data_IF_002171995154
#
_entry.id   IF_002171995154
#
_cell.length_a   1.000
_cell.length_b   1.000
_cell.length_c   1.000
_cell.angle_alpha   90.00
_cell.angle_beta   90.00
_cell.angle_gamma   90.00
#
_symmetry.space_group_name_H-M   'P 1'
#
loop_
_entity.id
_entity.type
_entity.pdbx_description
1 polymer ?
#
# COMPACT_ATOMS: atom_id res chain seq x y z
N UNK A 1 10.57 12.67 -1.74
CA UNK A 1 9.23 11.96 -2.84
C UNK A 1 10.18 11.01 -3.45
N UNK A 2 10.11 9.49 -3.20
CA UNK A 2 10.64 8.00 -3.54
C UNK A 2 10.50 7.99 -4.98
N UNK A 3 9.42 8.44 -5.67
CA UNK A 3 9.89 8.41 -7.06
C UNK A 3 9.24 9.76 -7.65
N UNK A 4 10.42 10.37 -8.22
CA UNK A 4 10.75 11.70 -8.97
C UNK A 4 9.31 11.88 -10.18
N UNK A 5 9.78 10.82 -10.63
CA UNK A 5 9.37 10.83 -11.78
C UNK A 5 8.21 10.24 -12.26
N UNK A 6 7.38 9.80 -11.51
CA UNK A 6 5.60 9.72 -11.20
C UNK A 6 5.29 9.06 -12.54
N UNK A 7 5.15 8.29 -12.50
CA UNK A 7 5.64 7.79 -14.87
C UNK A 7 3.98 7.71 -14.61
N UNK A 8 2.96 7.27 -13.28
CA UNK A 8 1.30 7.58 -13.59
C UNK A 8 1.03 8.91 -13.83
N UNK A 9 1.70 10.26 -14.04
CA UNK A 9 1.42 11.41 -13.99
C UNK A 9 0.59 12.13 -12.65
N UNK A 10 0.06 11.45 -11.90
CA UNK A 10 -0.30 11.73 -10.63
C UNK A 10 0.05 12.34 -9.73
N UNK A 11 0.79 13.60 -9.85
CA UNK A 11 1.97 13.74 -9.03
C UNK A 11 1.17 14.09 -7.48
N UNK A 12 0.29 14.82 -7.60
CA UNK A 12 -0.97 14.96 -6.24
C UNK A 12 -1.18 14.03 -5.82
N UNK A 13 -1.55 12.84 -6.11
CA UNK A 13 -1.74 11.44 -5.37
C UNK A 13 -0.77 10.81 -4.51
N UNK A 14 -1.39 9.94 -3.39
CA UNK A 14 -0.78 9.38 -2.50
C UNK A 14 -0.94 7.52 -2.82
N UNK A 15 -0.32 6.98 -3.27
CA UNK A 15 -0.30 5.73 -3.87
C UNK A 15 -0.70 4.59 -2.59
N UNK A 16 -1.83 3.99 -2.52
CA UNK A 16 -2.18 2.85 -1.23
C UNK A 16 -2.18 1.71 -1.62
N UNK A 17 -1.91 0.56 -1.21
CA UNK A 17 -2.06 -0.69 -1.73
C UNK A 17 -3.55 -1.34 -0.51
N UNK A 18 -4.51 -1.70 -1.38
CA UNK A 18 -5.91 -2.33 -0.45
C UNK A 18 -5.34 -3.77 0.12
N UNK A 19 -5.93 -4.09 1.83
CA UNK A 19 -5.75 -5.42 2.13
C UNK A 19 -4.21 -5.78 2.89
N UNK A 20 -3.28 -5.67 1.73
CA UNK A 20 -2.00 -6.08 1.76
C UNK A 20 -1.25 -5.39 1.33
N UNK A 21 0.13 -4.53 2.06
CA UNK A 21 1.11 -4.22 1.13
C UNK A 21 1.35 -4.54 -0.13
N UNK A 22 2.39 -3.48 -0.64
CA UNK A 22 3.28 -4.09 -2.08
C UNK A 22 4.83 -4.58 -1.40
N UNK A 23 4.66 -5.91 -0.43
CA UNK A 23 5.85 -6.35 -0.04
C UNK A 23 7.29 -6.75 -1.32
N UNK A 24 6.99 -6.75 -2.30
CA UNK A 24 8.04 -6.82 -3.20
C UNK A 24 8.88 -5.53 -3.11
N UNK A 25 8.25 -4.05 -3.32
CA UNK A 25 8.17 -2.95 -3.25
C UNK A 25 8.68 -2.27 -2.28
N UNK A 26 8.58 -2.29 -1.13
CA UNK A 26 8.85 -2.22 0.71
C UNK A 26 10.33 -3.27 0.86
N UNK A 27 10.55 -4.06 0.22
CA UNK A 27 11.73 -4.65 0.12
C UNK A 27 12.42 -4.62 -0.72
N UNK A 28 11.97 -3.86 -1.78
CA UNK A 28 13.15 -3.18 -3.24
C UNK A 28 13.64 -1.82 -2.70
N UNK A 29 13.10 -0.88 -2.02
CA UNK A 29 13.15 0.28 -1.19
C UNK A 29 13.88 0.11 -0.32
N UNK A 30 13.65 -1.06 0.41
CA UNK A 30 14.52 -1.34 2.20
C UNK A 30 15.88 -1.74 2.20
N UNK A 31 16.46 -2.25 0.82
CA UNK A 31 17.55 -2.68 0.15
C UNK A 31 18.55 -1.48 -0.20
N UNK A 32 17.82 -0.20 -0.86
CA UNK A 32 18.96 0.83 -1.23
C UNK A 32 19.76 1.14 -0.34
N UNK A 33 20.97 1.40 -0.86
CA UNK A 33 21.78 1.75 -0.02
C UNK A 33 21.56 3.31 0.41
N UNK A 34 20.70 4.34 -0.12
CA UNK A 34 20.80 5.75 0.50
C UNK A 34 19.68 5.75 0.89
N UNK A 35 18.62 4.16 1.16
CA UNK A 35 17.65 4.24 2.21
C UNK A 35 17.88 3.18 3.50
N UNK A 36 19.21 2.43 3.58
CA UNK A 36 19.26 1.69 4.61
C UNK A 36 19.63 1.87 5.61
N UNK A 37 19.64 3.84 6.15
CA UNK A 37 19.57 4.12 7.44
C UNK A 37 17.77 4.30 7.83
N UNK A 38 16.97 4.41 7.14
CA UNK A 38 15.50 5.06 7.35
C UNK A 38 14.86 3.26 8.19
N UNK A 39 13.98 3.57 8.90
CA UNK A 39 13.10 2.34 9.02
C UNK A 39 11.62 2.45 8.76
N UNK A 40 11.18 1.35 8.39
CA UNK A 40 10.06 1.17 8.04
C UNK A 40 8.74 1.11 8.67
N UNK A 41 7.43 1.42 8.29
CA UNK A 41 6.47 1.70 9.09
C UNK A 41 5.57 0.94 7.95
N UNK A 42 4.26 0.14 8.04
CA UNK A 42 3.25 0.13 7.61
C UNK A 42 1.89 1.01 8.44
N UNK A 43 1.42 2.39 7.40
CA UNK A 43 0.26 2.64 8.05
C UNK A 43 -0.77 1.68 7.51
N UNK A 44 -2.13 1.50 8.75
CA UNK A 44 -3.59 0.74 8.76
C UNK A 44 -4.08 1.47 8.58
N UNK A 45 -4.75 2.14 7.02
CA UNK A 45 -5.53 3.35 7.40
C UNK A 45 -7.46 3.04 7.29
N UNK A 46 -8.23 3.35 8.03
CA UNK A 46 -9.58 3.37 7.52
C UNK A 46 -10.24 3.22 6.57
N UNK A 47 -11.02 3.31 5.78
CA UNK A 47 -11.76 2.78 4.43
C UNK A 47 -12.22 4.53 4.26
N UNK A 48 -12.27 5.62 4.87
CA UNK A 48 -12.88 6.36 4.74
C UNK A 48 -12.15 7.15 3.30
N UNK A 49 -10.98 7.35 3.04
CA UNK A 49 -9.87 7.19 2.05
C UNK A 49 -10.34 6.85 0.92
N UNK A 50 -11.55 5.44 0.71
CA UNK A 50 -11.92 4.76 -0.15
C UNK A 50 -13.27 5.66 -0.71
N UNK A 51 -13.62 6.21 -0.13
CA UNK A 51 -15.36 6.98 0.01
C UNK A 51 -15.23 8.18 -1.36
N UNK A 52 -13.78 8.80 -0.60
CA UNK A 52 -13.88 10.02 -1.21
C UNK A 52 -14.30 10.08 -3.10
N UNK A 53 -14.73 10.68 -3.57
CA UNK A 53 -15.61 11.21 -4.88
C UNK A 53 -14.17 11.65 -6.35
N UNK A 54 -12.84 11.59 -5.55
CA UNK A 54 -11.53 12.02 -5.87
C UNK A 54 -10.50 10.75 -5.91
N UNK A 55 -10.85 9.94 -5.30
CA UNK A 55 -9.81 8.60 -5.05
C UNK A 55 -9.90 7.40 -6.09
N UNK A 56 -9.08 7.58 -6.98
CA UNK A 56 -8.75 6.60 -7.90
C UNK A 56 -8.30 5.23 -7.85
N UNK A 57 -9.51 4.08 -8.74
CA UNK A 57 -8.66 3.05 -8.64
C UNK A 57 -8.00 2.15 -9.25
N UNK A 58 -6.44 1.50 -9.61
CA UNK A 58 -5.80 1.24 -10.61
C UNK A 58 -5.65 -0.54 -10.38
N UNK A 59 -6.04 -1.30 -10.92
CA UNK A 59 -6.26 -3.15 -11.16
C UNK A 59 -5.21 -3.27 -10.46
N UNK A 60 -3.70 -2.52 -11.40
CA UNK A 60 -2.28 -3.19 -11.32
C UNK A 60 -1.57 -1.90 -10.67
N UNK A 61 -0.15 -1.71 -10.60
CA UNK A 61 0.87 -0.52 -10.64
C UNK A 61 0.33 0.44 -11.71
N UNK A 62 0.09 1.37 -11.07
CA UNK A 62 -0.23 2.50 -11.93
C UNK A 62 0.26 3.41 -13.13
N UNK A 63 1.70 3.18 -12.62
CA UNK A 63 3.08 4.26 -13.15
C UNK A 63 2.64 2.48 -14.69
N UNK A 64 2.43 1.51 -14.42
CA UNK A 64 2.68 0.63 -15.60
C UNK A 64 1.92 0.38 -16.64
N UNK A 65 2.49 -0.22 -17.92
CA UNK A 65 2.12 -0.35 -19.40
C UNK A 65 0.75 -0.94 -19.19
N UNK A 66 0.27 -1.83 -18.37
CA UNK A 66 -0.74 -2.38 -18.28
C UNK A 66 -1.87 -1.61 -17.63
N UNK A 67 -1.53 -0.35 -16.81
CA UNK A 67 -2.26 0.40 -16.55
C UNK A 67 -3.40 1.11 -17.52
N UNK A 68 -2.35 1.64 -18.67
CA UNK A 68 -2.79 2.36 -19.81
C UNK A 68 -3.72 1.71 -20.47
N UNK A 69 -4.10 0.44 -20.27
CA UNK A 69 -4.89 -0.25 -20.94
C UNK A 69 -6.28 -0.56 -20.29
N UNK A 70 -5.95 -0.43 -18.76
CA UNK A 70 -7.32 -0.26 -18.01
C UNK A 70 -8.04 0.10 -17.45
N UNK A 71 -6.80 1.44 -17.62
CA UNK A 71 -7.59 2.41 -17.02
C UNK A 71 -7.19 2.80 -15.48
N UNK A 72 -7.14 4.08 -14.92
CA UNK A 72 -7.30 4.37 -14.06
C UNK A 72 -8.45 5.51 -13.32
N UNK A 73 -9.82 5.08 -12.61
CA UNK A 73 -10.50 5.42 -12.35
C UNK A 73 -11.26 5.55 -10.87
N UNK A 74 -12.17 6.29 -10.81
CA UNK A 74 -13.03 7.04 -9.25
C UNK A 74 -13.98 5.81 -9.68
N UNK A 75 -14.65 5.27 -8.46
CA UNK A 75 -16.57 4.61 -8.09
C UNK A 75 -15.87 3.52 -7.83
N UNK A 76 -17.27 2.78 -8.05
CA UNK A 76 -17.24 1.74 -7.45
C UNK A 76 -16.54 0.54 -8.53
N UNK A 77 -17.19 0.23 -9.74
CA UNK A 77 -16.79 -0.03 -10.61
C UNK A 77 -15.97 -0.10 -10.93
N UNK A 78 -14.72 0.51 -10.60
CA UNK A 78 -13.04 0.69 -10.72
C UNK A 78 -12.51 -0.05 -9.22
N UNK A 79 -12.99 0.22 -8.22
CA UNK A 79 -13.01 -0.54 -7.03
C UNK A 79 -12.68 -1.98 -7.90
N UNK A 80 -14.23 -2.42 -7.70
CA UNK A 80 -14.73 -3.98 -8.04
C UNK A 80 -13.57 -4.61 -9.00
N UNK A 81 -13.52 -3.77 -10.25
CA UNK A 81 -12.20 -4.27 -11.11
C UNK A 81 -10.92 -4.79 -10.55
N UNK A 82 -10.49 -4.09 -9.70
CA UNK A 82 -9.54 -4.54 -8.75
C UNK A 82 -9.46 -6.14 -8.39
N UNK A 83 -10.90 -6.54 -8.52
CA UNK A 83 -11.22 -7.62 -7.88
C UNK A 83 -11.35 -9.15 -9.52
N UNK A 84 -11.29 -8.38 -10.23
CA UNK A 84 -11.34 -9.27 -11.55
C UNK A 84 -10.92 -10.32 -11.51
N UNK A 85 -11.63 -12.17 -12.44
CA UNK A 85 -11.11 -13.46 -12.42
C UNK A 85 -9.56 -13.35 -12.48
N UNK A 86 -9.18 -12.30 -13.75
CA UNK A 86 -7.73 -12.31 -14.46
C UNK A 86 -7.07 -11.01 -14.63
N UNK A 87 -6.07 -10.53 -14.13
CA UNK A 87 -5.34 -9.08 -14.40
C UNK A 87 -4.10 -9.34 -15.61
N UNK A 88 -3.79 -8.95 -16.71
CA UNK A 88 -2.87 -9.63 -17.67
C UNK A 88 -2.24 -7.98 -17.41
N UNK A 89 -0.51 -8.36 -17.18
CA UNK A 89 0.70 -7.23 -17.46
C UNK A 89 1.54 -8.27 -18.89
N UNK A 90 2.66 -7.51 -18.62
CA UNK A 90 3.43 -7.49 -19.59
C UNK A 90 3.78 -8.95 -19.73
N UNK A 91 4.33 -8.95 -18.23
CA UNK A 91 5.05 -9.90 -17.80
C UNK A 91 4.29 -11.26 -17.33
N UNK A 92 3.46 -11.26 -16.98
CA UNK A 92 2.28 -12.04 -16.25
C UNK A 92 0.86 -11.90 -16.00
N UNK A 93 0.18 -13.08 -15.99
CA UNK A 93 -0.99 -13.34 -15.82
C UNK A 93 -1.65 -12.86 -14.17
N UNK A 94 -1.71 -12.57 -13.85
CA UNK A 94 -2.44 -13.03 -11.99
C UNK A 94 -3.63 -13.52 -12.52
N UNK A 95 -3.72 -14.32 -11.50
CA UNK A 95 -5.66 -14.63 -11.37
C UNK A 95 -6.42 -14.78 -10.21
N UNK A 96 -7.68 -14.76 -9.37
CA UNK A 96 -7.97 -14.68 -8.35
C UNK A 96 -8.44 -15.93 -7.95
N UNK A 97 -7.80 -17.35 -8.72
CA UNK A 97 -7.81 -18.67 -7.97
C UNK A 97 -6.95 -18.54 -6.70
N UNK A 98 -7.75 -19.08 -5.72
CA UNK A 98 -7.05 -19.23 -4.17
C UNK A 98 -7.08 -18.44 -3.48
N UNK A 99 -6.73 -17.10 -4.02
CA UNK A 99 -6.97 -15.49 -3.25
C UNK A 99 -7.81 -15.68 -2.49
N UNK A 100 -8.13 -15.48 -0.86
CA UNK A 100 -8.56 -14.34 -0.16
C UNK A 100 -10.08 -13.45 -0.86
N UNK A 101 -10.89 -13.21 -0.26
CA UNK A 101 -12.15 -12.76 -1.27
C UNK A 101 -11.35 -11.45 -0.82
N UNK A 102 -10.84 -10.59 0.02
CA UNK A 102 -10.67 -9.09 0.38
C UNK A 102 -9.37 -8.86 -0.14
N UNK A 103 -8.76 -9.72 -0.96
CA UNK A 103 -7.21 -9.23 -1.52
C UNK A 103 -7.34 -8.92 -2.77
N UNK A 104 -6.55 -8.20 -3.49
CA UNK A 104 -6.73 -7.82 -5.09
C UNK A 104 -5.99 -8.85 -6.19
N UNK A 105 -6.54 -9.09 -7.30
CA UNK A 105 -6.33 -10.27 -8.10
C UNK A 105 -4.60 -10.13 -8.27
N UNK A 106 -4.44 -8.61 -8.85
CA UNK A 106 -2.95 -7.88 -8.41
C UNK A 106 -2.24 -7.38 -6.96
N UNK A 107 -1.36 -7.76 -6.91
CA UNK A 107 -0.62 -7.81 -5.35
C UNK A 107 -0.08 -5.92 -5.73
N UNK A 108 0.23 -5.85 -7.17
CA UNK A 108 0.49 -4.66 -7.64
C UNK A 108 -1.00 -3.48 -7.39
N UNK A 109 -1.78 -3.87 -7.51
CA UNK A 109 -3.43 -2.88 -7.36
C UNK A 109 -3.12 -1.56 -6.87
N UNK A 110 -3.08 -0.54 -7.10
CA UNK A 110 -3.20 0.49 -6.34
C UNK A 110 -4.52 1.77 -6.30
N UNK A 111 -4.60 2.02 -5.12
CA UNK A 111 -5.52 2.61 -4.73
C UNK A 111 -4.82 4.63 -4.17
N UNK A 112 -5.13 5.45 -5.29
CA UNK A 112 -4.81 6.63 -5.18
C UNK A 112 -5.64 7.86 -4.22
N UNK A 113 -5.01 8.58 -3.66
CA UNK A 113 -5.74 9.56 -2.97
C UNK A 113 -5.16 10.61 -3.02
N UNK A 114 -5.89 11.44 -3.09
CA UNK A 114 -5.86 12.96 -3.90
C UNK A 114 -5.30 13.62 -3.12
N UNK A 115 -4.15 14.75 -2.66
CA UNK A 115 -3.84 15.48 -2.34
C UNK A 115 -3.28 15.37 -0.64
N UNK A 116 -3.74 15.13 0.29
CA UNK A 116 -3.68 14.23 1.05
C UNK A 116 -4.57 13.03 2.01
N UNK A 117 -4.16 12.87 3.04
CA UNK A 117 -4.62 11.83 4.20
C UNK A 117 -4.61 12.63 5.37
N UNK A 118 -5.97 12.21 6.31
CA UNK A 118 -5.45 12.78 7.43
C UNK A 118 -5.09 11.97 8.38
N UNK A 119 -4.12 12.19 9.04
CA UNK A 119 -3.61 11.40 10.24
C UNK A 119 -4.57 10.30 11.46
N UNK A 120 -6.27 11.06 11.25
CA UNK A 120 -6.98 10.64 11.70
C UNK A 120 -7.41 9.52 11.08
N UNK A 121 -7.13 9.35 9.69
CA UNK A 121 -7.64 7.92 9.18
C UNK A 121 -6.47 6.72 9.49
N UNK A 122 -5.68 6.81 10.25
CA UNK A 122 -4.48 5.75 10.59
C UNK A 122 -5.12 4.99 11.79
N UNK A 123 -5.27 3.98 11.74
CA UNK A 123 -5.82 2.76 13.02
C UNK A 123 -4.92 2.51 13.35
N UNK A 124 -3.72 1.95 12.65
CA UNK A 124 -3.02 1.21 13.62
C UNK A 124 -1.49 1.30 12.49
N UNK A 125 -0.08 1.44 13.40
CA UNK A 125 1.17 2.01 13.03
C UNK A 125 1.77 0.51 13.02
N UNK A 126 2.02 -0.57 12.06
CA UNK A 126 2.92 -1.99 12.21
C UNK A 126 3.93 -1.64 12.30
N UNK A 127 4.86 -2.12 13.00
CA UNK A 127 6.33 -2.31 12.76
C UNK A 127 6.73 -3.64 12.86
N UNK A 128 8.02 -3.60 12.40
CA UNK A 128 8.56 -4.90 11.60
C UNK A 128 8.54 -5.88 13.23
N UNK A 129 9.00 -5.41 14.20
CA UNK A 129 9.29 -5.98 15.48
C UNK A 129 9.58 -5.37 16.49
N UNK A 130 9.51 -6.61 17.81
CA UNK A 130 9.35 -5.82 18.64
C UNK A 130 11.24 -5.21 19.15
N UNK A 131 12.37 -5.38 18.94
CA UNK A 131 13.29 -4.53 19.09
C UNK A 131 12.68 -3.20 18.03
N UNK A 132 12.54 -2.98 17.31
CA UNK A 132 12.07 -1.63 16.65
C UNK A 132 10.76 -0.91 17.92
N UNK A 133 9.92 -1.36 18.37
CA UNK A 133 8.76 -1.06 19.27
C UNK A 133 9.60 -0.32 20.26
N UNK A 134 10.29 -1.21 20.93
CA UNK A 134 11.01 -0.54 22.17
C UNK A 134 11.94 0.15 21.91
N UNK A 135 12.86 0.56 20.73
CA UNK A 135 13.85 1.25 20.01
C UNK A 135 13.05 2.62 20.35
N UNK A 136 11.85 2.77 19.73
CA UNK A 136 10.82 4.24 19.34
C UNK A 136 9.66 4.61 21.25
N UNK A 137 9.64 3.68 21.70
CA UNK A 137 9.28 3.62 22.66
C UNK A 137 9.39 5.08 23.34
N UNK A 138 10.66 5.60 23.75
CA UNK A 138 10.88 6.63 24.48
C UNK A 138 10.41 8.06 23.85
N UNK A 139 10.75 8.36 22.41
CA UNK A 139 9.91 8.83 21.37
C UNK A 139 8.71 9.19 20.92
N UNK A 140 7.78 7.80 21.27
CA UNK A 140 6.16 7.86 21.21
C UNK A 140 5.85 8.55 22.36
N UNK A 141 6.36 8.43 23.79
CA UNK A 141 5.84 8.58 25.06
C UNK A 141 6.45 10.51 24.92
N UNK A 142 7.37 10.91 24.63
CA UNK A 142 7.78 11.88 24.51
C UNK A 142 7.25 12.98 23.76
N UNK A 143 6.02 12.35 22.40
CA UNK A 143 5.34 12.81 21.60
C UNK A 143 4.08 12.45 22.24
N UNK A 144 3.64 12.30 23.16
CA UNK A 144 2.38 12.03 23.96
C UNK A 144 1.72 11.13 22.82
N UNK A 145 2.05 10.34 21.87
CA UNK A 145 1.59 9.32 21.19
C UNK A 145 0.79 8.41 22.03
N UNK A 146 -0.29 7.65 21.47
CA UNK A 146 -1.17 6.70 21.83
C UNK A 146 -0.38 5.50 21.88
N UNK A 147 0.09 5.00 22.78
CA UNK A 147 0.72 3.45 22.75
C UNK A 147 -0.29 2.08 22.07
N UNK A 148 -1.39 2.24 22.09
CA UNK A 148 -2.31 1.53 21.66
C UNK A 148 -1.87 1.84 20.07
N UNK A 149 -2.13 2.44 19.63
CA UNK A 149 -1.75 3.29 17.92
C UNK A 149 -0.69 2.15 17.36
N UNK A 150 0.29 1.52 17.95
CA UNK A 150 1.82 0.83 17.56
C UNK A 150 1.47 -0.93 17.56
N UNK A 151 1.93 -1.66 16.73
CA UNK A 151 1.75 -2.58 16.96
C UNK A 151 2.51 -3.47 16.09
N UNK A 152 3.18 -4.84 16.21
CA UNK A 152 4.16 -5.35 15.92
C UNK A 152 3.44 -6.58 14.98
N UNK A 153 3.93 -6.21 13.94
CA UNK A 153 3.06 -7.33 12.82
C UNK A 153 4.20 -7.43 11.71
N UNK A 154 5.08 -8.86 12.17
CA UNK A 154 6.34 -9.29 10.92
C UNK A 154 5.77 -9.71 9.95
N UNK A 155 4.47 -10.59 10.00
CA UNK A 155 4.18 -11.09 8.63
C UNK A 155 3.70 -9.92 7.65
N UNK A 156 3.32 -8.51 7.75
CA UNK A 156 3.70 -7.78 6.51
C UNK A 156 5.02 -7.13 6.25
N UNK A 157 6.09 -7.90 6.88
CA UNK A 157 7.38 -7.22 6.03
C UNK A 157 8.10 -8.56 5.31
N UNK A 158 7.63 -9.39 5.18
CA UNK A 158 8.45 -11.00 5.35
C UNK A 158 7.58 -11.41 3.74
N UNK A 159 7.89 -12.07 2.83
CA UNK A 159 7.79 -12.59 1.48
C UNK A 159 6.15 -13.56 1.61
N UNK A 160 5.34 -12.70 1.05
CA UNK A 160 3.79 -13.28 1.22
C UNK A 160 3.66 -14.67 1.05
N UNK A 161 3.45 -15.96 1.59
CA UNK A 161 3.67 -17.04 1.47
C UNK A 161 2.28 -17.16 0.55
N UNK A 162 3.03 -17.44 -1.03
CA UNK A 162 2.18 -17.66 -2.18
C UNK A 162 1.59 -19.46 -1.70
N UNK A 163 0.57 -20.10 -1.45
CA UNK A 163 0.01 -21.18 -1.16
C UNK A 163 -0.98 -21.42 -2.73
#
# INVERSE_FOLDING_TARGET
HMDPERLDGLRNYINLSLSRPHWYLLNKYSKRPELKHFDWCILQLNTEPLLRPDTLFSVCNAASNAAKNYGIYPGLNAFDNMFKEQVKTPSTTYSRQNLPSHFTTDIQAEVLVKDQISTQNIQTVHLPSEKKLKQYQAAFNLLSLKSDLFTVNEPLFTAPILR
#
